data_IF_202875651379
#
_entry.id   IF_202875651379
#
_cell.length_a   1.000
_cell.length_b   1.000
_cell.length_c   1.000
_cell.angle_alpha   90.00
_cell.angle_beta   90.00
_cell.angle_gamma   90.00
#
_symmetry.space_group_name_H-M   'P 1'
#
loop_
_entity.id
_entity.type
_entity.pdbx_description
1 polymer ?
#
# COMPACT_ATOMS: atom_id res chain seq x y z
N UNK A 1 -2.67 21.91 -13.13
CA UNK A 1 -2.39 20.56 -12.87
C UNK A 1 -3.02 20.33 -11.49
N UNK A 2 -4.39 20.08 -11.64
CA UNK A 2 -5.47 20.42 -10.67
C UNK A 2 -5.56 19.54 -9.52
N UNK A 3 -4.67 20.53 -8.17
CA UNK A 3 -4.42 19.64 -6.62
C UNK A 3 -5.52 18.52 -6.12
N UNK A 4 -5.77 17.61 -7.08
CA UNK A 4 -7.19 16.25 -6.50
C UNK A 4 -6.69 16.17 -5.84
N UNK A 5 -5.75 15.87 -4.85
CA UNK A 5 -5.21 14.87 -3.74
C UNK A 5 -5.39 15.94 -2.38
N UNK A 6 -5.82 15.03 -1.36
CA UNK A 6 -5.90 15.88 -0.25
C UNK A 6 -4.36 16.43 0.42
N UNK A 7 -4.27 17.48 0.67
CA UNK A 7 -3.18 18.22 1.65
C UNK A 7 -2.48 17.25 2.77
N UNK A 8 -1.23 17.05 2.52
CA UNK A 8 -0.36 16.50 3.28
C UNK A 8 -0.82 15.02 3.36
N UNK A 9 -1.13 14.16 2.12
CA UNK A 9 -1.03 12.98 1.80
C UNK A 9 0.49 12.40 1.36
N UNK A 10 0.39 11.61 2.13
CA UNK A 10 1.93 10.93 1.75
C UNK A 10 1.76 10.67 0.22
N UNK A 11 3.06 10.89 -0.35
CA UNK A 11 3.54 10.63 -1.93
C UNK A 11 3.27 9.27 -2.20
N UNK A 12 3.81 8.34 -1.71
CA UNK A 12 3.39 6.71 -2.06
C UNK A 12 1.68 6.70 -2.15
N UNK A 13 0.59 7.17 -1.71
CA UNK A 13 0.04 7.79 -2.25
C UNK A 13 -0.64 7.71 -3.48
N UNK A 14 -0.73 9.35 -3.29
CA UNK A 14 -0.57 9.85 -4.90
C UNK A 14 -0.08 9.19 -5.83
N UNK A 15 0.56 8.38 -5.51
CA UNK A 15 1.79 8.36 -7.07
C UNK A 15 1.33 6.69 -7.35
N UNK A 16 0.66 5.88 -5.89
CA UNK A 16 0.20 4.44 -6.82
C UNK A 16 -1.04 4.72 -7.27
N UNK A 17 -2.07 5.17 -6.59
CA UNK A 17 -3.25 6.37 -7.15
C UNK A 17 -2.90 6.70 -9.13
N UNK A 18 -2.07 7.57 -9.14
CA UNK A 18 -1.83 7.98 -10.91
C UNK A 18 -1.43 7.37 -11.51
N UNK A 19 -0.37 5.61 -10.85
CA UNK A 19 -0.04 5.10 -11.67
C UNK A 19 -1.34 4.11 -12.25
N UNK A 20 -1.85 3.43 -10.99
CA UNK A 20 -3.86 2.84 -11.42
C UNK A 20 -4.12 3.56 -12.22
N UNK A 21 -4.53 4.53 -12.06
CA UNK A 21 -5.16 5.58 -13.28
C UNK A 21 -4.95 5.95 -14.50
N UNK A 22 -4.08 5.78 -14.86
CA UNK A 22 -2.80 5.83 -16.21
C UNK A 22 -3.12 4.76 -17.27
N UNK A 23 -4.51 5.14 -18.05
CA UNK A 23 -4.89 4.28 -18.84
C UNK A 23 -3.52 3.25 -20.27
N UNK A 24 -2.60 4.29 -19.87
CA UNK A 24 -1.24 3.73 -20.66
C UNK A 24 -0.61 2.64 -19.56
N UNK A 25 -1.10 2.43 -18.94
CA UNK A 25 -0.40 1.51 -17.88
C UNK A 25 -1.14 0.35 -17.59
N UNK A 26 -2.22 0.14 -18.42
CA UNK A 26 -3.22 -0.70 -17.82
C UNK A 26 -2.94 -2.34 -18.69
N UNK A 27 -1.80 -2.67 -18.95
CA UNK A 27 -1.46 -3.81 -19.55
C UNK A 27 -1.19 -4.43 -18.62
N UNK A 28 -0.39 -3.88 -17.97
CA UNK A 28 0.80 -3.62 -16.39
C UNK A 28 0.08 -3.56 -15.29
N UNK A 29 -0.59 -3.21 -14.85
CA UNK A 29 -1.44 -2.74 -13.83
C UNK A 29 -2.46 -1.45 -14.29
N UNK A 30 -3.80 -1.92 -13.75
CA UNK A 30 -5.00 -1.16 -13.79
C UNK A 30 -6.25 -1.13 -12.53
N UNK A 31 -7.05 -0.56 -12.31
CA UNK A 31 -8.17 -1.14 -11.33
C UNK A 31 -9.20 -2.00 -12.17
N UNK A 32 -9.33 -2.79 -11.26
CA UNK A 32 -10.18 -4.00 -11.37
C UNK A 32 -11.59 -3.35 -11.65
N UNK A 33 -12.30 -4.56 -12.38
CA UNK A 33 -13.57 -4.03 -12.73
C UNK A 33 -14.74 -3.33 -11.86
N UNK A 34 -14.05 -3.37 -10.53
CA UNK A 34 -14.72 -3.13 -9.64
C UNK A 34 -14.57 -1.49 -9.09
N UNK A 35 -13.62 -1.09 -9.69
CA UNK A 35 -12.32 0.30 -9.12
C UNK A 35 -12.83 0.58 -7.76
N UNK A 36 -12.61 -0.60 -7.11
CA UNK A 36 -12.66 -0.63 -5.54
C UNK A 36 -11.09 -1.72 -5.21
N UNK A 37 -10.67 -1.56 -6.12
CA UNK A 37 -8.61 -2.32 -5.98
C UNK A 37 -8.09 -2.11 -7.69
N UNK A 38 -6.81 -2.46 -7.58
CA UNK A 38 -5.92 -2.73 -8.82
C UNK A 38 -5.27 -4.10 -8.97
N UNK A 39 -4.82 -4.24 -9.71
CA UNK A 39 -4.69 -5.50 -10.28
C UNK A 39 -3.21 -5.06 -10.87
N UNK A 40 -2.16 -6.19 -10.66
CA UNK A 40 -0.70 -5.94 -11.27
C UNK A 40 -0.88 -7.51 -12.27
N UNK A 41 -0.63 -7.07 -13.87
CA UNK A 41 -0.96 -7.76 -14.56
C UNK A 41 0.68 -8.55 -14.82
N UNK A 42 1.81 -7.18 -15.12
CA UNK A 42 3.35 -7.54 -15.54
C UNK A 42 4.19 -6.86 -14.09
N UNK A 43 4.52 -7.74 -12.80
CA UNK A 43 5.21 -7.09 -11.87
C UNK A 43 6.73 -6.74 -12.41
N UNK A 44 7.52 -7.31 -13.49
CA UNK A 44 8.21 -7.46 -13.74
C UNK A 44 8.50 -5.95 -14.87
N UNK A 45 7.85 -5.38 -15.68
CA UNK A 45 7.45 -4.39 -16.19
C UNK A 45 6.87 -3.66 -15.52
N UNK A 46 6.26 -3.94 -14.61
CA UNK A 46 5.88 -2.83 -13.23
C UNK A 46 7.40 -1.80 -12.80
N UNK A 47 8.13 -2.97 -12.64
CA UNK A 47 9.50 -2.39 -12.08
C UNK A 47 10.13 -1.86 -12.90
N UNK A 48 10.26 -1.88 -14.20
CA UNK A 48 11.11 -1.12 -14.99
C UNK A 48 10.64 -0.05 -15.61
N UNK A 49 9.50 0.34 -15.16
CA UNK A 49 8.59 1.48 -15.69
C UNK A 49 8.38 2.53 -14.48
N UNK A 50 8.23 1.66 -13.28
CA UNK A 50 8.86 2.56 -12.04
C UNK A 50 9.93 3.43 -11.58
N UNK A 51 11.03 2.76 -12.10
CA UNK A 51 12.51 2.97 -12.02
C UNK A 51 12.97 3.88 -12.57
N UNK A 52 11.87 3.94 -13.75
CA UNK A 52 12.40 5.00 -14.81
C UNK A 52 11.37 6.24 -15.06
N UNK A 53 10.51 6.37 -14.36
CA UNK A 53 9.60 7.27 -14.14
C UNK A 53 9.72 8.08 -12.55
N UNK A 54 11.09 8.10 -11.92
CA UNK A 54 12.12 9.05 -10.78
C UNK A 54 11.08 8.71 -9.74
N UNK A 55 10.44 7.32 -9.70
CA UNK A 55 10.10 6.97 -8.20
C UNK A 55 11.59 6.80 -7.63
N UNK A 56 11.77 7.85 -6.64
CA UNK A 56 13.25 7.85 -6.41
C UNK A 56 12.93 6.72 -4.92
N UNK A 57 13.53 5.68 -5.21
CA UNK A 57 13.63 4.74 -4.46
C UNK A 57 14.11 3.43 -4.78
N UNK A 58 15.16 2.81 -4.69
CA UNK A 58 15.77 1.67 -4.93
C UNK A 58 15.23 0.38 -4.51
N UNK A 59 14.87 -0.43 -5.36
CA UNK A 59 13.86 -1.73 -4.94
C UNK A 59 12.64 -1.87 -4.93
N UNK A 60 11.75 -2.10 -6.16
CA UNK A 60 10.60 -2.74 -6.17
C UNK A 60 10.05 -4.05 -5.32
N UNK A 61 11.40 -4.48 -4.67
CA UNK A 61 11.05 -5.83 -3.70
C UNK A 61 10.47 -5.21 -2.36
N UNK A 62 10.60 -3.58 -2.13
CA UNK A 62 9.84 -3.27 -0.70
C UNK A 62 8.30 -2.70 -1.60
N UNK A 63 8.06 -2.60 -2.99
CA UNK A 63 6.81 -2.23 -3.26
C UNK A 63 5.76 -2.79 -2.60
N UNK A 64 5.82 -4.48 -2.67
CA UNK A 64 4.71 -4.82 -1.72
C UNK A 64 4.56 -4.82 -0.08
N UNK A 65 5.30 -4.67 0.25
CA UNK A 65 5.55 -4.23 1.79
C UNK A 65 5.43 -3.00 1.94
N UNK A 66 5.48 -1.98 0.62
CA UNK A 66 4.96 -0.25 1.25
C UNK A 66 3.37 -0.78 0.88
N UNK A 67 2.98 -1.52 -0.14
CA UNK A 67 1.37 -1.59 0.31
C UNK A 67 0.73 -1.97 1.14
N UNK A 68 1.51 -3.05 2.06
CA UNK A 68 1.28 -3.82 3.30
C UNK A 68 1.42 -2.56 4.15
N UNK A 69 2.28 -1.76 4.34
CA UNK A 69 2.13 -0.93 5.56
C UNK A 69 1.57 0.39 5.09
N UNK A 70 0.73 0.34 4.16
CA UNK A 70 -0.20 1.70 3.57
C UNK A 70 -0.91 1.57 3.42
N UNK A 71 -1.58 -0.02 4.68
CA UNK A 71 -2.74 -0.20 4.47
C UNK A 71 -3.78 -1.18 3.21
N UNK A 72 -2.77 -1.39 2.08
CA UNK A 72 -3.46 -2.02 1.10
C UNK A 72 -3.67 -3.61 1.41
N UNK A 73 -4.09 -4.51 0.99
CA UNK A 73 -4.65 -5.99 1.35
C UNK A 73 -4.72 -6.32 0.25
N UNK A 74 -3.77 -7.84 0.18
CA UNK A 74 -4.07 -8.28 -0.99
C UNK A 74 -5.46 -9.31 -0.93
N UNK A 75 -6.00 -9.64 -2.26
CA UNK A 75 -7.55 -9.91 -2.76
C UNK A 75 -6.70 -11.02 -2.98
N UNK A 76 -7.78 -12.12 -2.43
CA UNK A 76 -7.40 -13.50 -2.73
C UNK A 76 -8.57 -14.10 -3.71
N UNK A 77 -8.11 -14.47 -5.26
CA UNK A 77 -9.33 -14.77 -5.95
C UNK A 77 -9.72 -15.58 -6.43
N UNK A 78 -9.00 -16.55 -6.01
CA UNK A 78 -8.71 -18.16 -6.56
C UNK A 78 -8.06 -17.68 -7.98
N UNK A 79 -7.77 -16.84 -8.63
CA UNK A 79 -7.69 -16.78 -10.26
C UNK A 79 -6.20 -16.56 -10.21
N UNK A 80 -4.83 -16.72 -9.08
CA UNK A 80 -3.61 -16.48 -8.72
C UNK A 80 -3.55 -14.62 -9.06
N UNK A 81 -4.59 -13.85 -9.31
CA UNK A 81 -4.28 -12.41 -9.59
C UNK A 81 -3.48 -11.72 -8.69
N UNK A 82 -2.46 -11.02 -8.86
CA UNK A 82 -1.82 -9.62 -7.62
C UNK A 82 -3.02 -8.91 -7.83
N UNK A 83 -3.79 -8.70 -7.03
CA UNK A 83 -4.95 -8.09 -6.73
C UNK A 83 -4.74 -7.64 -5.61
N UNK A 84 -4.77 -6.11 -5.40
CA UNK A 84 -4.99 -5.27 -3.92
C UNK A 84 -6.04 -4.56 -3.62
N UNK A 85 -6.04 -4.14 -2.47
CA UNK A 85 -7.30 -2.90 -2.41
C UNK A 85 -7.36 -2.49 -0.89
N UNK A 86 -8.00 -1.83 -0.72
CA UNK A 86 -8.50 -0.91 0.57
C UNK A 86 -9.70 -0.32 0.29
N UNK A 87 -10.78 -0.85 1.30
CA UNK A 87 -12.36 0.54 1.45
C UNK A 87 -12.29 1.67 0.87
N UNK A 88 -10.88 2.50 0.95
CA UNK A 88 -11.19 3.82 0.62
C UNK A 88 -10.10 4.05 -0.12
N UNK A 89 -9.40 2.54 -1.24
CA UNK A 89 -9.33 3.41 -2.61
C UNK A 89 -10.03 2.84 -3.45
N UNK A 90 -10.78 4.07 -4.07
CA UNK A 90 -11.60 4.12 -4.88
C UNK A 90 -11.10 4.98 -6.36
N UNK A 91 -11.18 4.38 -7.21
CA UNK A 91 -11.37 5.21 -8.74
C UNK A 91 -12.30 6.35 -8.77
N UNK A 92 -11.85 7.50 -9.16
CA UNK A 92 -12.49 9.05 -9.14
C UNK A 92 -12.92 9.81 -7.51
N UNK A 93 -12.21 8.93 -6.62
CA UNK A 93 -12.37 9.57 -5.22
C UNK A 93 -11.22 9.57 -4.43
N UNK A 94 -9.92 10.17 -4.99
CA UNK A 94 -8.49 10.24 -4.51
C UNK A 94 -8.32 11.10 -2.94
N UNK A 95 -9.61 11.79 -2.39
CA UNK A 95 -9.79 12.45 -0.80
C UNK A 95 -10.23 11.17 0.04
N UNK A 96 -10.61 9.80 -0.35
CA UNK A 96 -10.65 9.14 0.42
C UNK A 96 -8.76 8.53 0.78
N UNK A 97 -8.29 8.11 0.20
CA UNK A 97 -6.64 8.27 0.54
C UNK A 97 -6.40 8.78 1.66
N UNK A 98 -7.13 10.11 2.58
CA UNK A 98 -6.38 10.27 3.53
C UNK A 98 -7.10 9.76 4.32
N UNK A 99 -7.80 9.30 4.46
CA UNK A 99 -8.67 8.19 5.84
C UNK A 99 -7.70 7.01 5.62
N UNK A 100 -7.60 6.72 4.42
CA UNK A 100 -6.58 5.10 4.58
C UNK A 100 -5.05 5.81 4.78
N UNK A 101 -4.03 6.92 4.97
CA UNK A 101 -3.43 7.42 5.73
C UNK A 101 -3.31 7.29 7.13
N UNK A 102 -4.74 7.93 7.59
CA UNK A 102 -4.91 8.09 8.93
C UNK A 102 -4.84 6.80 9.58
N UNK A 103 -5.82 6.02 9.03
CA UNK A 103 -6.04 4.20 9.56
C UNK A 103 -5.04 3.25 9.52
N UNK A 104 -3.81 3.79 8.40
CA UNK A 104 -2.12 2.75 8.46
C UNK A 104 -1.69 3.32 9.48
N UNK A 105 -1.25 4.81 9.49
CA UNK A 105 -0.28 5.67 10.86
C UNK A 105 -0.82 4.74 12.38
N UNK A 106 -2.35 5.11 12.27
CA UNK A 106 -2.88 4.42 14.16
C UNK A 106 -2.39 2.89 14.13
N UNK A 107 -2.38 2.26 12.74
CA UNK A 107 -2.36 0.75 12.90
C UNK A 107 -0.85 0.67 13.37
N UNK A 108 0.01 1.49 12.79
CA UNK A 108 1.57 0.84 13.12
C UNK A 108 1.93 1.63 14.15
N UNK A 109 1.25 2.45 14.67
CA UNK A 109 1.31 2.78 16.15
C UNK A 109 1.48 1.90 17.24
N UNK A 110 0.09 1.21 17.06
CA UNK A 110 -0.79 0.10 17.78
C UNK A 110 0.37 -1.10 17.42
N UNK A 111 0.62 -1.27 16.36
CA UNK A 111 1.76 -2.64 16.39
C UNK A 111 3.51 -2.26 17.21
N UNK A 112 3.18 -0.65 16.93
CA UNK A 112 4.96 -1.00 18.07
C UNK A 112 4.40 -1.11 19.28
N UNK A 113 3.72 -0.22 19.95
CA UNK A 113 3.11 -0.65 21.06
C UNK A 113 2.94 -1.91 21.81
N UNK A 114 2.34 -2.64 20.42
CA UNK A 114 2.06 -4.13 21.03
C UNK A 114 3.29 -5.07 21.13
N UNK A 115 4.35 -4.75 20.43
CA UNK A 115 5.82 -5.06 20.31
C UNK A 115 6.29 -5.37 21.47
N UNK A 116 6.27 -3.93 22.20
CA UNK A 116 7.11 -3.44 23.08
C UNK A 116 6.29 -3.98 24.83
N UNK A 117 5.29 -4.12 24.65
CA UNK A 117 4.73 -4.67 25.56
C UNK A 117 4.95 -6.52 25.50
N UNK A 118 4.74 -7.23 24.57
CA UNK A 118 5.36 -8.44 24.05
C UNK A 118 6.86 -8.89 24.18
N UNK A 119 7.84 -8.02 24.71
CA UNK A 119 9.01 -7.97 24.62
C UNK A 119 9.05 -7.86 25.90
N UNK A 120 8.25 -6.93 26.72
CA UNK A 120 8.74 -6.60 28.37
C UNK A 120 7.83 -8.18 29.36
N UNK A 121 6.54 -8.86 28.36
CA UNK A 121 6.20 -9.71 29.25
C UNK A 121 6.81 -11.30 29.07
N UNK A 122 7.65 -11.03 27.95
CA UNK A 122 8.79 -12.12 27.25
C UNK A 122 9.91 -12.16 28.33
N UNK A 123 10.45 -10.64 28.81
CA UNK A 123 11.70 -10.34 29.46
C UNK A 123 11.28 -10.74 31.21
N UNK A 124 10.05 -10.52 31.35
CA UNK A 124 9.90 -10.81 32.72
C UNK A 124 9.35 -12.43 33.24
N UNK A 125 8.69 -12.99 31.99
CA UNK A 125 8.94 -14.48 32.12
C UNK A 125 10.15 -15.20 32.20
N UNK A 126 10.95 -14.68 31.55
CA UNK A 126 12.79 -15.08 32.09
C UNK A 126 13.41 -15.14 33.43
N UNK A 127 12.68 -13.97 33.49
CA UNK A 127 13.45 -13.73 35.10
C UNK A 127 12.97 -15.18 36.18
N UNK A 128 11.53 -15.10 36.00
CA UNK A 128 10.86 -16.11 37.21
C UNK A 128 10.87 -17.18 36.39
N UNK A 129 12.11 -17.71 35.84
CA UNK A 129 12.45 -19.31 35.59
C UNK A 129 13.82 -19.38 36.02
N UNK A 130 14.33 -18.53 36.73
CA UNK A 130 15.87 -18.90 37.43
C UNK A 130 14.91 -19.33 39.16
#
# INVERSE_FOLDING_TARGET
MVDDFPKGLFRFYKRVYEVVDDPSLDSIISWSKSNKSFIIWNHQELRRRMIFANFHGPFFSNFFSMLKNFGFKRIKNGSGQLEFGNANFVRGQPELLKKMQIKANHKRSMKIIAKEKAEEAADGLKLLRV
#
